data_IF_423380991808
#
_entry.id   IF_423380991808
#
_cell.length_a   1.000
_cell.length_b   1.000
_cell.length_c   1.000
_cell.angle_alpha   90.00
_cell.angle_beta   90.00
_cell.angle_gamma   90.00
#
_symmetry.space_group_name_H-M   'P 1'
#
loop_
_entity.id
_entity.type
_entity.pdbx_description
1 polymer ?
#
# COMPACT_ATOMS: atom_id res chain seq x y z
N UNK A 1 -5.44 10.18 7.58
CA UNK A 1 -5.39 9.18 6.56
C UNK A 1 -5.52 7.68 7.57
N UNK A 2 -6.44 6.61 7.29
CA UNK A 2 -6.23 5.43 8.28
C UNK A 2 -6.33 4.35 7.67
N UNK A 3 -5.52 3.45 8.40
CA UNK A 3 -5.21 2.04 7.74
C UNK A 3 -6.00 1.36 6.52
N UNK A 4 -7.73 1.55 7.36
CA UNK A 4 -8.92 1.02 6.47
C UNK A 4 -8.95 1.75 5.25
N UNK A 5 -8.24 2.95 4.88
CA UNK A 5 -8.94 3.33 3.71
C UNK A 5 -7.30 2.94 2.64
N UNK A 6 -5.90 2.75 3.33
CA UNK A 6 -5.48 2.05 2.12
C UNK A 6 -5.57 0.84 2.12
N UNK A 7 -5.89 0.12 2.87
CA UNK A 7 -6.02 -1.09 2.80
C UNK A 7 -7.47 -1.42 1.50
N UNK A 8 -8.44 -0.90 1.41
CA UNK A 8 -9.38 -0.59 0.99
C UNK A 8 -9.00 0.15 -0.89
N UNK A 9 -8.06 1.04 -0.84
CA UNK A 9 -7.18 1.13 -2.06
C UNK A 9 -6.66 0.46 -2.66
N UNK A 10 -5.95 -0.37 -1.83
CA UNK A 10 -5.36 -1.50 -2.40
C UNK A 10 -6.03 -3.22 -3.28
N UNK A 11 -6.94 -3.40 -1.91
CA UNK A 11 -7.68 -4.27 -2.48
C UNK A 11 -8.48 -3.87 -3.90
N UNK A 12 -9.40 -2.77 -3.89
CA UNK A 12 -9.98 -2.01 -5.00
C UNK A 12 -9.34 -2.13 -6.22
N UNK A 13 -7.93 -1.53 -6.40
CA UNK A 13 -7.26 -0.88 -7.50
C UNK A 13 -6.31 -1.68 -7.78
N UNK A 14 -5.77 -2.68 -6.95
CA UNK A 14 -4.40 -3.05 -6.54
C UNK A 14 -3.28 -3.04 -6.80
N UNK A 15 -2.45 -1.16 -6.17
CA UNK A 15 -1.79 -0.87 -7.38
C UNK A 15 -0.44 -1.53 -6.89
N UNK A 16 0.66 -1.90 -8.17
CA UNK A 16 1.72 -2.16 -7.64
C UNK A 16 2.66 -1.40 -7.47
N UNK A 17 2.50 -0.43 -7.20
CA UNK A 17 3.57 0.55 -6.91
C UNK A 17 3.14 1.94 -5.99
N UNK A 18 4.18 2.48 -5.57
CA UNK A 18 3.64 3.43 -4.63
C UNK A 18 3.29 4.76 -5.14
N UNK A 19 3.81 4.94 -6.25
CA UNK A 19 3.07 6.41 -7.02
C UNK A 19 1.72 5.86 -7.37
N UNK A 20 1.22 4.71 -7.45
CA UNK A 20 -0.48 4.22 -7.86
C UNK A 20 -1.01 4.68 -6.69
N UNK A 21 -0.29 4.17 -5.53
CA UNK A 21 -1.27 4.03 -4.44
C UNK A 21 -0.93 5.48 -3.78
N UNK A 22 -0.20 6.68 -4.08
CA UNK A 22 -0.40 7.87 -3.96
C UNK A 22 -1.46 8.41 -4.37
N UNK A 23 -1.85 8.67 -5.67
CA UNK A 23 -2.63 8.74 -6.62
C UNK A 23 -3.99 8.50 -6.66
N UNK A 24 -3.74 6.71 -5.12
CA UNK A 24 -5.61 6.21 -4.73
C UNK A 24 -5.50 7.03 -3.74
N UNK A 25 -4.39 6.73 -2.87
CA UNK A 25 -4.39 7.65 -1.75
C UNK A 25 -3.75 8.75 -0.98
N UNK A 26 -4.16 10.23 -0.56
CA UNK A 26 -2.81 10.86 -0.47
C UNK A 26 -2.10 10.71 0.65
N UNK A 27 -0.98 9.67 0.52
CA UNK A 27 -0.15 9.10 1.21
C UNK A 27 1.15 10.41 1.61
N UNK A 28 1.25 10.42 2.11
CA UNK A 28 2.88 11.52 2.40
C UNK A 28 2.35 12.68 2.44
N UNK A 29 1.46 13.46 1.90
CA UNK A 29 1.19 15.02 1.77
C UNK A 29 1.69 15.84 3.31
N UNK A 30 1.11 15.08 4.36
CA UNK A 30 1.11 15.99 5.31
C UNK A 30 2.89 15.77 6.66
N UNK A 31 2.94 14.40 6.87
CA UNK A 31 3.96 14.39 7.57
C UNK A 31 4.98 13.21 7.48
N UNK A 32 4.54 12.34 6.18
CA UNK A 32 5.77 11.28 5.53
C UNK A 32 5.55 9.64 6.52
N UNK A 33 4.92 9.89 7.35
CA UNK A 33 4.78 8.90 8.82
C UNK A 33 4.13 7.44 8.47
N UNK A 34 2.94 8.19 7.78
CA UNK A 34 2.27 7.19 6.83
C UNK A 34 2.90 5.96 5.58
N UNK A 35 3.71 6.84 5.33
CA UNK A 35 4.56 5.83 4.17
C UNK A 35 4.59 5.11 4.24
N UNK A 36 5.01 4.61 5.28
CA UNK A 36 6.03 3.23 5.89
C UNK A 36 5.18 2.42 5.94
N UNK A 37 4.02 2.84 6.88
CA UNK A 37 2.63 1.87 7.17
C UNK A 37 2.00 1.75 6.19
N UNK A 38 1.79 2.33 5.10
CA UNK A 38 1.07 2.03 3.27
C UNK A 38 1.62 1.01 2.91
N UNK A 39 2.87 1.22 3.40
CA UNK A 39 4.23 0.41 2.45
C UNK A 39 3.61 -0.91 2.99
N UNK A 40 3.38 -1.16 4.16
CA UNK A 40 3.10 -2.41 4.85
C UNK A 40 2.26 -2.62 4.45
N UNK A 41 0.89 -2.09 4.70
CA UNK A 41 -0.11 -2.44 4.33
C UNK A 41 -0.51 -2.91 2.88
N UNK A 42 0.21 -2.16 1.59
CA UNK A 42 0.28 -2.39 0.46
C UNK A 42 0.95 -4.21 0.58
N UNK A 43 2.18 -4.14 1.16
CA UNK A 43 2.81 -5.30 0.85
C UNK A 43 2.33 -6.70 1.53
N UNK A 44 1.55 -6.49 2.66
CA UNK A 44 1.11 -7.14 3.31
C UNK A 44 -0.32 -7.39 2.57
N UNK A 45 -1.24 -6.45 2.09
CA UNK A 45 -2.34 -7.03 1.33
C UNK A 45 -2.33 -7.51 -0.01
N UNK A 46 -1.15 -7.48 -1.13
CA UNK A 46 -0.37 -7.75 -2.20
C UNK A 46 -0.24 -8.98 -1.75
N UNK A 47 0.84 -8.97 -0.39
CA UNK A 47 1.45 -10.25 -0.60
C UNK A 47 0.88 -11.69 0.42
N UNK A 48 -0.55 -11.44 0.71
CA UNK A 48 -1.36 -12.04 0.80
C UNK A 48 -2.03 -13.14 -0.26
N UNK A 49 -1.83 -12.17 -1.61
CA UNK A 49 -2.04 -12.61 -2.64
C UNK A 49 -0.74 -13.43 -3.65
N UNK A 50 0.53 -13.53 -2.95
CA UNK A 50 1.46 -13.86 -3.46
C UNK A 50 2.34 -14.11 -2.22
N UNK A 51 1.82 -15.80 -2.08
CA UNK A 51 3.16 -16.43 -0.98
C UNK A 51 3.91 -16.86 -2.46
N UNK A 52 4.94 -16.36 -3.20
CA UNK A 52 5.78 -16.33 -4.13
C UNK A 52 6.77 -15.38 -4.50
N UNK A 53 7.40 -14.35 -3.75
CA UNK A 53 8.63 -14.04 -4.14
C UNK A 53 9.71 -13.85 -3.13
N UNK A 54 10.42 -14.76 -2.26
CA UNK A 54 11.43 -15.23 -1.76
C UNK A 54 12.82 -15.25 -2.53
N UNK A 55 13.56 -14.94 -2.85
CA UNK A 55 14.64 -15.37 -3.82
C UNK A 55 14.77 -14.61 -4.57
N UNK A 56 15.87 -13.47 -4.70
CA UNK A 56 17.39 -12.94 -5.53
C UNK A 56 18.26 -12.43 -4.59
#
# INVERSE_FOLDING_TARGET
>A
MTDKAIRKAVRQHNPHTMKQLRELVPIGTDCGKCIRQARQIMVEESGTIIHMHEVA
#
